data_IF_733069520471
#
_entry.id   IF_733069520471
#
_cell.length_a   1.000
_cell.length_b   1.000
_cell.length_c   1.000
_cell.angle_alpha   90.00
_cell.angle_beta   90.00
_cell.angle_gamma   90.00
#
_symmetry.space_group_name_H-M   'P 1'
#
loop_
_entity.id
_entity.type
_entity.pdbx_description
1 polymer ?
#
# COMPACT_ATOMS: atom_id res chain seq x y z
N UNK A 1 -45.67 -3.29 33.50
CA UNK A 1 -44.31 -3.70 33.95
C UNK A 1 -43.33 -2.80 33.80
N UNK A 2 -42.16 -2.57 34.72
CA UNK A 2 -41.49 -1.47 34.63
C UNK A 2 -40.41 -1.70 33.99
N UNK A 3 -40.19 -1.49 33.18
CA UNK A 3 -38.51 -1.65 32.19
C UNK A 3 -37.69 -1.03 33.47
N UNK A 4 -36.84 -2.02 33.92
CA UNK A 4 -35.80 -1.54 35.20
C UNK A 4 -34.66 -0.76 34.69
N UNK A 5 -34.83 0.72 35.11
CA UNK A 5 -33.52 1.39 34.73
C UNK A 5 -32.49 0.70 35.72
N UNK A 6 -31.61 0.22 34.73
CA UNK A 6 -30.42 -0.50 35.22
C UNK A 6 -29.47 1.09 35.68
N UNK A 7 -29.58 1.68 36.64
CA UNK A 7 -28.69 2.74 37.20
C UNK A 7 -27.10 1.74 37.45
N UNK A 8 -26.98 1.98 36.15
CA UNK A 8 -24.83 1.53 35.97
C UNK A 8 -24.40 2.70 37.13
N UNK A 9 -23.35 2.47 37.58
CA UNK A 9 -22.43 3.57 38.49
C UNK A 9 -22.30 4.73 37.11
N UNK A 10 -21.88 5.69 37.78
CA UNK A 10 -21.31 7.03 36.55
C UNK A 10 -20.12 6.54 36.48
N UNK A 11 -19.12 5.76 37.01
CA UNK A 11 -18.22 5.41 36.66
C UNK A 11 -18.00 4.42 35.48
N UNK A 12 -18.97 3.49 35.34
CA UNK A 12 -19.06 2.55 34.29
C UNK A 12 -19.62 3.13 32.70
N UNK A 13 -20.26 4.28 33.01
CA UNK A 13 -20.98 5.10 32.00
C UNK A 13 -19.97 6.18 31.67
N UNK A 14 -19.02 6.49 32.04
CA UNK A 14 -17.88 7.51 31.55
C UNK A 14 -16.84 6.37 31.32
N UNK A 15 -16.81 5.40 31.29
CA UNK A 15 -15.78 4.58 30.51
C UNK A 15 -14.60 4.02 31.32
N UNK A 16 -14.23 4.71 32.88
CA UNK A 16 -13.82 4.24 34.03
C UNK A 16 -12.88 2.80 34.15
N UNK A 17 -14.09 1.71 33.59
CA UNK A 17 -13.77 0.62 33.87
C UNK A 17 -12.91 0.07 32.92
N UNK A 18 -13.26 0.44 31.69
CA UNK A 18 -12.78 0.11 30.19
C UNK A 18 -10.97 0.68 30.62
N UNK A 19 -11.03 2.17 31.09
CA UNK A 19 -9.56 2.29 31.39
C UNK A 19 -8.80 1.76 32.74
N UNK A 20 -9.45 1.45 33.78
CA UNK A 20 -9.07 0.20 34.26
C UNK A 20 -8.33 -0.89 33.67
N UNK A 21 -9.04 -1.46 32.81
CA UNK A 21 -8.99 -2.68 31.93
C UNK A 21 -8.01 -2.38 31.27
N UNK A 22 -8.15 -1.52 30.81
CA UNK A 22 -7.09 -1.23 29.29
C UNK A 22 -5.28 -0.85 30.18
N UNK A 23 -5.46 -0.11 31.40
CA UNK A 23 -4.18 -0.23 31.96
C UNK A 23 -3.07 -1.36 32.80
N UNK A 24 -4.30 -2.56 32.63
CA UNK A 24 -3.67 -3.66 33.26
C UNK A 24 -3.82 -4.68 32.14
N UNK A 25 -3.94 -4.40 30.80
CA UNK A 25 -3.81 -5.33 29.99
C UNK A 25 -2.15 -4.73 29.25
N UNK A 26 -1.89 -3.16 29.12
CA UNK A 26 -0.82 -2.90 28.14
C UNK A 26 0.75 -3.50 29.31
N UNK A 27 0.47 -3.59 30.52
CA UNK A 27 1.77 -4.39 31.52
C UNK A 27 1.82 -5.59 30.85
N UNK A 28 0.67 -6.50 30.18
CA UNK A 28 0.70 -7.97 29.91
C UNK A 28 0.61 -8.20 27.91
N UNK A 29 -0.31 -7.22 27.30
CA UNK A 29 -0.09 -7.39 26.09
C UNK A 29 0.62 -6.38 25.16
N UNK A 30 1.42 -7.42 24.29
CA UNK A 30 2.50 -6.07 23.58
C UNK A 30 2.26 -6.15 22.64
N UNK A 31 2.58 -5.32 21.71
CA UNK A 31 2.89 -5.08 20.26
C UNK A 31 1.36 -4.00 20.14
N UNK A 32 1.69 -3.06 18.81
CA UNK A 32 0.77 -1.90 18.76
C UNK A 32 -0.32 -2.30 18.13
N UNK A 33 -0.60 -3.46 17.86
CA UNK A 33 -1.79 -3.86 17.27
C UNK A 33 -2.72 -4.22 18.67
N UNK A 34 -2.53 -4.15 19.81
CA UNK A 34 -2.97 -4.29 20.37
C UNK A 34 -4.22 -2.61 21.02
N UNK A 35 -3.52 -1.67 21.09
CA UNK A 35 -3.38 -0.23 21.38
C UNK A 35 -4.64 0.21 19.65
N UNK A 36 -3.99 -0.25 18.83
CA UNK A 36 -4.76 0.16 17.63
C UNK A 36 -6.40 -0.90 17.28
N UNK A 37 -6.34 -1.98 17.69
CA UNK A 37 -7.53 -2.38 17.90
C UNK A 37 -8.40 -2.23 19.17
N UNK A 38 -8.25 -1.56 20.02
CA UNK A 38 -8.42 -1.49 21.51
C UNK A 38 -9.27 0.44 21.15
N UNK A 39 -8.22 1.10 20.45
CA UNK A 39 -8.72 2.19 19.80
C UNK A 39 -10.07 2.29 18.94
N UNK A 40 -9.54 1.45 18.00
CA UNK A 40 -11.00 0.99 17.37
C UNK A 40 -12.37 1.19 17.79
N UNK A 41 -12.50 0.03 18.44
CA UNK A 41 -13.53 -0.47 19.68
C UNK A 41 -14.24 1.11 20.25
N UNK A 42 -13.00 1.81 21.23
CA UNK A 42 -13.31 2.75 22.12
C UNK A 42 -13.88 3.90 20.68
N UNK A 43 -13.23 3.92 19.62
CA UNK A 43 -13.84 5.20 18.80
C UNK A 43 -15.46 4.95 18.27
N UNK A 44 -15.83 4.24 18.77
CA UNK A 44 -17.57 4.22 18.72
C UNK A 44 -18.25 4.38 19.51
N UNK A 45 -17.51 5.27 20.92
CA UNK A 45 -18.30 5.29 22.20
C UNK A 45 -17.74 6.64 22.56
N UNK A 46 -18.59 7.95 21.88
CA UNK A 46 -18.30 9.38 22.49
C UNK A 46 -18.10 9.46 23.90
N UNK A 47 -18.35 8.48 25.04
CA UNK A 47 -17.58 8.97 26.17
C UNK A 47 -16.01 8.47 26.49
N UNK A 48 -15.99 7.90 25.86
CA UNK A 48 -14.71 7.45 25.85
C UNK A 48 -13.76 8.16 25.03
N UNK A 49 -13.84 9.59 24.96
CA UNK A 49 -12.75 11.01 24.51
C UNK A 49 -11.57 10.19 25.10
N UNK A 50 -11.55 10.74 26.66
CA UNK A 50 -10.10 10.40 27.02
C UNK A 50 -9.25 9.08 27.48
N UNK A 51 -10.20 8.16 27.44
CA UNK A 51 -9.93 6.63 26.79
C UNK A 51 -8.85 6.63 25.47
N UNK A 52 -9.66 6.89 24.61
CA UNK A 52 -9.54 7.33 23.19
C UNK A 52 -7.76 7.34 23.05
N UNK A 53 -7.87 8.67 23.69
CA UNK A 53 -6.27 10.29 24.11
C UNK A 53 -5.21 9.09 24.28
N UNK A 54 -5.30 8.31 25.71
CA UNK A 54 -4.23 7.87 26.55
C UNK A 54 -3.95 6.75 25.87
N UNK A 55 -5.10 5.49 25.08
CA UNK A 55 -5.04 4.46 23.93
C UNK A 55 -3.72 5.60 23.41
N UNK A 56 -3.89 6.68 22.45
CA UNK A 56 -3.26 6.80 20.93
C UNK A 56 -1.71 7.28 21.88
N UNK A 57 -2.00 8.48 22.70
CA UNK A 57 -0.44 8.84 23.13
C UNK A 57 0.15 7.38 23.57
N UNK A 58 0.08 6.67 24.43
CA UNK A 58 0.40 5.24 24.52
C UNK A 58 1.37 4.71 23.61
N UNK A 59 0.10 4.54 22.63
CA UNK A 59 0.29 4.01 21.09
C UNK A 59 1.78 4.70 20.71
N UNK A 60 2.03 5.93 20.41
CA UNK A 60 2.58 6.67 20.31
C UNK A 60 4.31 6.92 20.66
N UNK A 61 3.73 6.49 22.32
CA UNK A 61 4.99 6.89 23.29
C UNK A 61 5.97 4.98 23.57
N UNK A 62 4.93 4.01 22.68
CA UNK A 62 5.42 2.83 23.23
C UNK A 62 6.20 1.91 21.84
N UNK A 63 5.71 2.46 20.86
CA UNK A 63 5.38 1.44 19.50
C UNK A 63 6.33 2.73 18.52
N UNK A 64 7.23 3.47 18.71
CA UNK A 64 7.77 3.96 17.61
C UNK A 64 8.14 3.75 16.76
N UNK A 65 8.49 2.35 17.10
CA UNK A 65 9.61 1.97 16.11
C UNK A 65 8.50 0.63 15.09
N UNK A 66 7.33 0.44 15.49
CA UNK A 66 6.30 -0.52 14.74
C UNK A 66 5.80 0.57 13.55
N UNK A 67 5.60 -0.13 12.27
CA UNK A 67 5.57 0.16 11.40
C UNK A 67 3.84 0.69 10.88
N UNK A 68 3.13 -0.15 11.82
CA UNK A 68 1.63 0.20 11.96
C UNK A 68 1.21 0.60 12.95
N UNK A 69 2.31 1.16 14.33
CA UNK A 69 1.83 2.80 14.92
C UNK A 69 2.03 3.89 13.64
N UNK A 70 3.17 3.75 12.77
CA UNK A 70 3.49 5.03 12.05
C UNK A 70 1.99 5.21 10.52
N UNK A 71 1.58 3.94 10.22
CA UNK A 71 0.27 3.60 9.38
C UNK A 71 -0.42 4.34 10.21
N UNK A 72 -0.75 3.89 11.27
CA UNK A 72 -2.00 4.40 11.86
C UNK A 72 -2.12 5.83 11.93
N UNK A 73 -1.22 6.57 12.76
CA UNK A 73 -0.91 7.72 13.08
C UNK A 73 -1.04 8.77 11.87
N UNK A 74 -0.26 8.38 10.63
CA UNK A 74 -0.46 9.06 9.40
C UNK A 74 -1.97 8.94 8.33
N UNK A 75 -2.61 7.57 9.17
CA UNK A 75 -4.06 7.45 8.41
C UNK A 75 -5.24 8.32 9.24
N UNK A 76 -5.05 8.84 10.50
CA UNK A 76 -5.67 9.67 11.71
C UNK A 76 -5.94 10.97 10.59
N UNK A 77 -4.77 11.44 9.80
CA UNK A 77 -4.73 12.79 9.62
C UNK A 77 -5.50 12.77 8.46
N UNK A 78 -6.00 11.43 7.99
CA UNK A 78 -7.69 11.80 7.02
C UNK A 78 -8.26 11.72 7.78
N UNK A 79 -8.66 11.88 9.01
CA UNK A 79 -10.32 11.56 9.43
C UNK A 79 -10.46 12.96 10.36
N UNK A 80 -9.19 13.51 10.85
CA UNK A 80 -8.86 15.12 10.97
C UNK A 80 -9.90 16.13 10.50
N UNK A 81 -10.35 16.83 11.30
CA UNK A 81 -11.69 18.09 10.78
C UNK A 81 -10.55 18.84 10.68
N UNK A 82 -10.74 19.55 9.38
CA UNK A 82 -9.71 20.27 8.64
C UNK A 82 -10.05 22.26 9.21
N UNK A 83 -11.47 22.23 9.35
CA UNK A 83 -12.21 23.30 10.24
C UNK A 83 -13.18 23.08 10.48
N UNK A 84 -13.63 24.30 11.66
CA UNK A 84 -14.31 24.27 12.55
C UNK A 84 -16.51 23.45 11.78
N UNK A 85 -16.98 23.01 12.41
CA UNK A 85 -18.40 22.35 11.67
C UNK A 85 -19.34 23.39 10.92
N UNK A 86 -19.15 24.36 10.55
CA UNK A 86 -20.25 25.71 9.91
C UNK A 86 -19.38 25.75 8.63
N UNK A 87 -18.39 25.40 8.10
CA UNK A 87 -17.35 26.07 6.44
C UNK A 87 -17.57 25.05 5.79
N UNK A 88 -18.48 24.17 5.65
CA UNK A 88 -18.79 22.69 4.51
C UNK A 88 -18.22 23.17 3.38
N UNK A 89 -16.96 23.13 2.61
CA UNK A 89 -16.52 23.54 1.50
C UNK A 89 -17.79 23.59 0.20
N UNK A 90 -17.96 24.79 -0.06
CA UNK A 90 -19.06 25.27 -0.78
C UNK A 90 -18.82 24.75 -2.12
N UNK A 91 -17.53 24.16 -2.68
CA UNK A 91 -17.59 24.18 -4.20
C UNK A 91 -16.94 22.20 -4.42
N UNK A 92 -17.28 21.61 -5.57
CA UNK A 92 -16.25 20.52 -5.52
C UNK A 92 -15.03 20.56 -5.83
N UNK A 93 -14.33 21.82 -6.26
CA UNK A 93 -12.97 22.13 -6.56
C UNK A 93 -12.36 22.49 -5.01
N UNK A 94 -13.51 23.32 -4.01
CA UNK A 94 -13.00 23.02 -2.51
C UNK A 94 -12.78 22.17 -1.76
N UNK A 95 -13.95 21.42 -2.16
CA UNK A 95 -13.88 20.04 -1.31
C UNK A 95 -12.33 18.93 -1.88
N UNK A 96 -11.85 18.91 -3.36
CA UNK A 96 -11.11 18.49 -3.26
C UNK A 96 -9.76 19.29 -3.21
N UNK A 97 -9.15 20.16 -3.15
CA UNK A 97 -8.34 21.01 -2.93
C UNK A 97 -8.04 20.66 -1.02
N UNK A 98 -9.47 20.49 -0.36
CA UNK A 98 -9.33 20.22 1.13
C UNK A 98 -9.00 18.57 1.47
N UNK A 99 -9.53 17.87 0.63
CA UNK A 99 -9.43 16.28 0.71
C UNK A 99 -7.19 16.25 0.18
N UNK A 100 -7.01 16.90 -0.66
CA UNK A 100 -5.59 17.11 -0.95
C UNK A 100 -4.80 17.56 0.39
N UNK A 101 -5.06 18.46 0.79
CA UNK A 101 -4.63 19.14 1.83
C UNK A 101 -4.44 17.92 2.95
N UNK A 102 -5.62 16.89 2.95
CA UNK A 102 -5.59 16.20 4.05
C UNK A 102 -4.10 15.03 3.59
N UNK A 103 -4.45 14.45 2.39
CA UNK A 103 -3.57 13.17 2.03
C UNK A 103 -2.32 14.29 2.30
N UNK A 104 -1.79 15.36 2.08
CA UNK A 104 -0.48 16.08 1.54
C UNK A 104 -0.21 15.45 4.12
N UNK A 105 -0.95 15.58 4.40
CA UNK A 105 -0.65 15.74 6.01
C UNK A 105 -0.26 13.98 6.33
N UNK A 106 -1.03 13.10 5.73
CA UNK A 106 -0.94 12.16 5.81
C UNK A 106 0.84 11.70 5.33
N UNK A 107 1.00 12.44 3.77
CA UNK A 107 2.04 12.20 3.21
C UNK A 107 3.48 12.25 4.17
N UNK A 108 2.95 13.86 5.31
CA UNK A 108 4.19 14.19 5.58
C UNK A 108 4.50 13.06 6.57
N UNK A 109 3.60 12.66 7.58
CA UNK A 109 3.41 11.60 8.41
C UNK A 109 4.24 10.20 8.19
N UNK A 110 4.24 9.72 6.97
CA UNK A 110 5.03 8.77 6.16
C UNK A 110 6.51 8.84 5.73
N UNK A 111 6.43 10.28 4.86
CA UNK A 111 7.99 10.62 5.25
C UNK A 111 8.49 10.82 6.36
N UNK A 112 8.09 11.22 6.90
CA UNK A 112 8.96 11.34 8.37
C UNK A 112 9.24 9.77 9.06
N UNK A 113 8.18 9.15 8.79
CA UNK A 113 8.24 7.46 9.50
C UNK A 113 9.54 6.89 8.32
N UNK A 114 9.30 6.76 7.14
CA UNK A 114 10.61 5.92 6.46
C UNK A 114 12.19 6.62 6.83
N UNK A 115 11.87 8.02 6.94
CA UNK A 115 13.40 8.61 7.83
C UNK A 115 13.80 7.81 9.04
N UNK A 116 12.68 8.05 9.82
CA UNK A 116 12.92 7.37 11.21
C UNK A 116 13.24 5.70 11.06
N UNK A 117 12.52 5.23 10.34
CA UNK A 117 12.21 3.35 10.39
C UNK A 117 12.71 3.34 8.86
N UNK A 118 13.71 3.60 8.13
CA UNK A 118 14.09 2.94 6.76
C UNK A 118 13.92 1.58 6.52
N UNK A 119 12.89 1.20 6.69
CA UNK A 119 12.53 -0.83 6.60
C UNK A 119 11.64 -1.21 5.50
N UNK A 120 11.78 -1.64 4.82
CA UNK A 120 10.79 -2.79 4.03
C UNK A 120 9.57 -2.53 4.36
N UNK A 121 9.22 -2.94 5.38
CA UNK A 121 7.86 -2.44 6.05
C UNK A 121 6.91 -1.35 6.31
N UNK A 122 7.79 0.00 6.17
CA UNK A 122 7.30 1.07 6.61
C UNK A 122 6.87 1.23 5.19
N UNK A 123 8.08 1.12 4.26
CA UNK A 123 7.64 1.59 2.59
C UNK A 123 7.06 0.84 2.07
N UNK A 124 6.07 -0.54 2.69
CA UNK A 124 5.23 -0.75 2.49
C UNK A 124 3.95 0.13 2.49
N UNK A 125 3.76 0.06 4.05
CA UNK A 125 2.67 1.02 4.63
C UNK A 125 2.50 2.03 3.78
N UNK A 126 3.99 2.61 3.50
CA UNK A 126 3.32 4.01 2.52
C UNK A 126 3.04 3.87 1.22
N UNK A 127 3.37 2.98 0.28
CA UNK A 127 3.31 2.61 -0.55
C UNK A 127 1.83 2.13 -0.93
N UNK A 128 1.24 1.35 0.08
CA UNK A 128 -0.06 0.66 0.11
C UNK A 128 -1.52 1.93 0.25
N UNK A 129 -1.02 2.97 1.21
CA UNK A 129 -1.48 4.09 1.22
C UNK A 129 -1.59 4.79 0.40
N UNK A 130 -0.67 5.15 -0.23
CA UNK A 130 -0.46 5.83 -1.66
C UNK A 130 -1.50 5.10 -3.19
N UNK A 131 -1.22 3.92 -2.95
CA UNK A 131 -1.85 3.24 -4.00
C UNK A 131 -3.21 3.26 -3.55
N UNK A 132 -4.18 3.11 -2.56
CA UNK A 132 -5.10 3.06 -2.29
C UNK A 132 -5.81 4.43 -2.57
N UNK A 133 -4.85 5.49 -2.05
CA UNK A 133 -5.20 7.02 -2.76
C UNK A 133 -5.56 7.04 -4.13
N UNK A 134 -4.50 6.55 -5.05
CA UNK A 134 -4.49 6.60 -6.80
C UNK A 134 -6.11 5.96 -6.90
N UNK A 135 -6.32 4.65 -6.68
CA UNK A 135 -7.50 4.10 -7.31
C UNK A 135 -9.06 4.61 -6.69
N UNK A 136 -8.93 5.57 -5.28
CA UNK A 136 -10.27 6.22 -5.32
C UNK A 136 -10.97 6.86 -6.38
N UNK A 137 -11.68 6.84 -6.81
CA UNK A 137 -12.01 7.47 -7.91
C UNK A 137 -12.80 9.19 -7.48
N UNK A 138 -11.85 9.55 -8.64
CA UNK A 138 -12.11 11.46 -8.59
C UNK A 138 -12.63 11.96 -9.46
N UNK A 139 -13.52 12.80 -10.04
CA UNK A 139 -13.24 14.06 -10.95
C UNK A 139 -11.97 14.71 -11.18
N UNK A 140 -11.71 15.13 -9.93
CA UNK A 140 -10.58 16.43 -10.21
C UNK A 140 -9.05 15.78 -11.05
N UNK A 141 -8.77 16.44 -11.86
CA UNK A 141 -7.51 16.36 -12.57
C UNK A 141 -6.13 16.70 -11.38
N UNK A 142 -6.33 17.96 -10.56
CA UNK A 142 -5.37 18.11 -9.63
C UNK A 142 -5.12 17.15 -8.75
N UNK A 143 -6.15 15.84 -8.00
CA UNK A 143 -6.23 15.27 -7.27
C UNK A 143 -5.43 13.60 -7.78
N UNK A 144 -6.20 13.41 -9.25
CA UNK A 144 -5.27 12.29 -10.24
C UNK A 144 -4.07 12.33 -10.38
N UNK A 145 -3.29 13.71 -10.79
CA UNK A 145 -1.73 13.99 -10.98
C UNK A 145 -1.15 13.88 -9.74
N UNK A 146 -1.40 14.81 -8.57
CA UNK A 146 -0.93 14.39 -7.34
C UNK A 146 -0.76 13.36 -7.12
N UNK A 147 -1.93 12.59 -6.86
CA UNK A 147 -2.00 11.06 -6.48
C UNK A 147 -0.80 10.43 -7.17
N UNK A 148 -0.73 10.24 -8.77
CA UNK A 148 -0.18 9.23 -9.51
C UNK A 148 1.85 9.91 -9.08
N UNK A 149 1.80 11.20 -8.60
CA UNK A 149 2.95 12.13 -8.75
C UNK A 149 4.04 11.51 -7.55
N UNK A 150 2.84 11.42 -6.43
CA UNK A 150 3.07 11.06 -4.82
C UNK A 150 3.40 9.18 -4.99
N UNK A 151 2.54 8.54 -5.56
CA UNK A 151 2.64 7.05 -5.83
C UNK A 151 4.03 6.95 -6.39
N UNK A 152 4.28 7.44 -7.82
CA UNK A 152 5.24 7.06 -8.37
C UNK A 152 7.07 7.38 -7.90
N UNK A 153 7.02 8.59 -6.73
CA UNK A 153 8.05 8.79 -6.55
C UNK A 153 8.13 7.69 -4.95
N UNK A 154 7.01 7.50 -3.82
CA UNK A 154 7.19 6.58 -3.12
C UNK A 154 8.09 5.42 -3.52
N UNK A 155 7.90 4.72 -4.68
CA UNK A 155 8.19 3.68 -5.13
C UNK A 155 9.74 3.68 -5.77
N UNK A 156 10.19 5.14 -6.65
CA UNK A 156 11.08 5.56 -6.96
C UNK A 156 12.18 5.54 -5.61
N UNK A 157 11.52 5.63 -4.64
CA UNK A 157 12.67 6.01 -3.62
C UNK A 157 12.97 5.44 -2.65
N UNK A 158 12.03 3.70 -2.75
CA UNK A 158 12.04 2.31 -1.80
C UNK A 158 12.93 1.78 -2.83
N UNK A 159 12.79 1.59 -4.29
CA UNK A 159 13.44 1.30 -5.22
C UNK A 159 15.22 1.46 -5.04
N UNK A 160 15.32 3.05 -4.55
CA UNK A 160 16.74 3.62 -4.60
C UNK A 160 17.64 3.13 -3.49
N UNK A 161 16.90 2.87 -2.21
CA UNK A 161 17.32 2.34 -1.46
C UNK A 161 16.85 0.60 -0.79
N UNK A 162 16.61 0.45 -2.20
CA UNK A 162 16.75 -1.44 -2.46
C UNK A 162 15.84 -1.76 -1.13
N UNK A 163 14.36 -1.11 -0.56
CA UNK A 163 13.63 -1.56 0.34
C UNK A 163 11.92 -1.46 -0.53
N UNK A 164 11.97 -2.07 -1.52
CA UNK A 164 11.36 -2.17 -2.33
C UNK A 164 10.78 -3.81 -2.42
N UNK A 165 9.40 -3.95 -1.81
CA UNK A 165 9.56 -5.91 -2.44
C UNK A 165 8.77 -5.90 -3.15
N UNK A 166 9.16 -7.56 -4.13
CA UNK A 166 9.30 -8.09 -5.09
C UNK A 166 7.87 -8.19 -5.48
N UNK A 167 6.45 -8.02 -4.85
CA UNK A 167 5.70 -7.89 -5.57
C UNK A 167 5.09 -6.63 -5.42
N UNK A 168 5.60 -5.25 -5.18
CA UNK A 168 5.40 -4.01 -4.77
C UNK A 168 6.08 -3.79 -6.61
N UNK A 169 7.16 -4.14 -6.72
CA UNK A 169 7.83 -3.77 -8.28
C UNK A 169 6.62 -4.50 -9.77
N UNK A 170 6.07 -5.66 -9.30
CA UNK A 170 4.89 -5.67 -10.24
C UNK A 170 3.78 -4.40 -10.19
N UNK A 171 2.89 -4.41 -8.72
CA UNK A 171 2.19 -3.25 -9.00
C UNK A 171 2.72 -1.62 -9.72
N UNK A 172 4.01 -1.71 -9.27
CA UNK A 172 4.97 -0.52 -10.13
C UNK A 172 5.04 -0.59 -11.36
N UNK A 173 4.92 -2.11 -12.20
CA UNK A 173 5.30 -1.80 -13.29
C UNK A 173 3.65 -2.38 -13.82
N UNK A 174 2.90 -2.77 -13.45
CA UNK A 174 1.05 -2.73 -13.85
C UNK A 174 0.86 -1.05 -13.20
N UNK A 175 1.23 -0.08 -12.53
CA UNK A 175 0.98 0.99 -12.70
C UNK A 175 1.46 1.82 -14.19
N UNK A 176 2.90 1.73 -14.14
CA UNK A 176 3.72 1.83 -15.58
C UNK A 176 3.13 1.93 -16.97
N UNK A 177 2.80 0.60 -17.42
CA UNK A 177 1.97 -0.16 -18.26
C UNK A 177 0.87 0.70 -18.25
N UNK A 178 0.21 0.96 -17.53
CA UNK A 178 -1.68 1.88 -17.55
C UNK A 178 -1.54 3.04 -17.53
N UNK A 179 -0.38 3.74 -17.90
CA UNK A 179 -0.05 5.15 -17.70
C UNK A 179 0.66 5.21 -19.06
N UNK A 180 1.06 3.99 -19.69
CA UNK A 180 1.89 4.03 -21.54
C UNK A 180 3.04 4.41 -20.96
N UNK A 181 3.75 4.33 -20.02
CA UNK A 181 5.33 4.78 -19.85
C UNK A 181 6.05 3.71 -19.58
N UNK A 182 5.93 2.85 -20.92
CA UNK A 182 6.69 1.38 -21.48
C UNK A 182 8.42 1.56 -21.25
N UNK A 183 8.79 2.91 -21.10
CA UNK A 183 10.65 2.98 -21.42
C UNK A 183 10.91 2.47 -19.80
N UNK A 184 10.20 3.37 -19.05
CA UNK A 184 10.26 3.55 -17.38
C UNK A 184 9.86 2.23 -16.78
N UNK A 185 8.85 1.29 -17.52
CA UNK A 185 8.12 -0.22 -17.33
C UNK A 185 9.62 -0.83 -17.37
N UNK A 186 10.33 -0.74 -18.52
CA UNK A 186 11.15 -1.97 -18.80
C UNK A 186 12.42 -1.54 -17.74
N UNK A 187 12.59 -0.27 -17.72
CA UNK A 187 13.56 -0.14 -16.73
C UNK A 187 13.41 -0.82 -15.46
N UNK A 188 12.63 -0.52 -14.92
CA UNK A 188 11.99 -0.67 -13.52
C UNK A 188 11.95 -2.53 -13.54
N UNK A 189 11.60 -3.09 -14.53
CA UNK A 189 11.38 -4.83 -14.67
C UNK A 189 12.62 -5.23 -14.86
N UNK A 190 13.47 -4.60 -15.60
CA UNK A 190 15.13 -5.16 -15.08
C UNK A 190 15.73 -4.78 -14.24
N UNK A 191 15.30 -3.69 -13.55
CA UNK A 191 16.51 -3.67 -12.27
C UNK A 191 15.83 -5.22 -11.37
N UNK A 192 14.44 -4.99 -11.45
CA UNK A 192 13.41 -6.02 -10.71
C UNK A 192 13.79 -7.25 -11.12
N UNK A 193 14.25 -7.49 -12.24
CA UNK A 193 15.01 -9.06 -12.35
C UNK A 193 15.98 -8.96 -12.09
N UNK A 194 17.00 -7.97 -12.18
CA UNK A 194 18.56 -8.22 -11.50
C UNK A 194 18.18 -8.62 -9.93
N UNK A 195 17.84 -7.56 -9.35
CA UNK A 195 17.43 -8.02 -8.09
C UNK A 195 16.73 -9.17 -7.40
N UNK A 196 16.16 -9.51 -8.22
CA UNK A 196 15.01 -10.91 -7.63
C UNK A 196 15.33 -12.42 -8.78
N UNK A 197 16.10 -12.51 -9.17
CA UNK A 197 16.40 -13.30 -10.63
C UNK A 197 15.90 -14.82 -10.68
N UNK A 198 15.31 -15.49 -9.50
CA UNK A 198 14.68 -16.52 -9.09
C UNK A 198 13.28 -16.14 -9.51
N UNK A 199 13.08 -15.41 -8.97
CA UNK A 199 11.07 -15.11 -9.49
C UNK A 199 10.84 -15.22 -10.56
N UNK A 200 9.80 -16.20 -11.09
CA UNK A 200 8.96 -16.43 -12.07
C UNK A 200 8.22 -14.64 -12.38
N UNK A 201 7.81 -14.01 -11.27
CA UNK A 201 6.84 -13.00 -10.75
C UNK A 201 7.59 -11.93 -11.90
N UNK A 202 8.84 -12.02 -11.66
CA UNK A 202 9.23 -10.49 -12.41
C UNK A 202 9.87 -10.98 -13.70
N UNK A 203 10.24 -12.12 -13.99
CA UNK A 203 10.44 -12.52 -15.39
C UNK A 203 9.17 -12.17 -16.34
N UNK A 204 8.07 -12.61 -15.73
CA UNK A 204 6.81 -12.39 -16.08
C UNK A 204 6.75 -10.99 -16.36
N UNK A 205 6.96 -10.44 -15.56
CA UNK A 205 6.85 -8.68 -15.75
C UNK A 205 7.58 -8.34 -16.68
N UNK A 206 8.68 -8.77 -16.65
CA UNK A 206 9.91 -7.81 -17.91
C UNK A 206 9.02 -8.42 -19.21
N UNK A 207 9.15 -9.99 -19.49
CA UNK A 207 8.54 -10.27 -20.43
C UNK A 207 6.74 -9.50 -21.19
N UNK A 208 6.00 -8.65 -19.75
CA UNK A 208 4.71 -8.57 -20.90
C UNK A 208 5.69 -7.09 -20.86
N UNK A 209 6.05 -6.55 -20.69
CA UNK A 209 6.52 -5.00 -20.66
C UNK A 209 6.95 -5.07 -22.18
N UNK A 210 7.86 -6.07 -22.50
CA UNK A 210 8.34 -6.06 -23.97
C UNK A 210 7.61 -6.59 -24.89
N UNK A 211 6.27 -7.30 -24.62
CA UNK A 211 5.63 -7.79 -25.47
C UNK A 211 4.76 -6.59 -26.01
N UNK A 212 4.19 -5.56 -24.72
CA UNK A 212 3.68 -4.77 -24.62
C UNK A 212 4.30 -3.51 -25.19
N UNK A 213 5.41 -3.22 -25.47
CA UNK A 213 6.50 -2.13 -26.26
C UNK A 213 6.90 -2.96 -27.72
N UNK A 214 6.35 -4.42 -27.94
CA UNK A 214 6.81 -4.39 -29.59
C UNK A 214 7.99 -5.04 -29.84
N UNK A 215 8.71 -5.66 -28.90
CA UNK A 215 10.49 -5.30 -28.57
C UNK A 215 10.49 -6.78 -30.02
N UNK A 216 11.77 -6.48 -30.46
CA UNK A 216 11.71 -7.65 -31.47
C UNK A 216 12.54 -9.13 -31.07
N UNK A 217 13.42 -8.89 -29.80
CA UNK A 217 13.43 -10.63 -29.52
C UNK A 217 12.93 -10.84 -28.01
N UNK A 218 11.75 -11.16 -27.95
CA UNK A 218 11.11 -11.76 -27.10
C UNK A 218 11.92 -13.02 -26.76
N UNK A 219 12.16 -13.66 -27.85
CA UNK A 219 12.37 -15.38 -27.96
C UNK A 219 13.70 -15.73 -26.89
N UNK A 220 14.53 -14.85 -27.42
CA UNK A 220 15.79 -15.14 -26.55
C UNK A 220 15.79 -14.51 -24.92
N UNK A 221 14.47 -13.86 -24.64
CA UNK A 221 14.93 -13.76 -23.13
C UNK A 221 13.55 -14.61 -22.27
N UNK A 222 12.72 -15.49 -23.03
CA UNK A 222 12.13 -16.22 -22.74
C UNK A 222 13.17 -17.59 -22.40
N UNK A 223 14.20 -17.75 -22.86
CA UNK A 223 15.14 -18.59 -22.87
C UNK A 223 16.50 -18.36 -21.83
N UNK A 224 16.18 -17.06 -21.27
CA UNK A 224 17.09 -16.31 -20.62
C UNK A 224 16.59 -16.88 -19.44
N UNK A 225 15.15 -16.34 -19.52
CA UNK A 225 14.41 -16.98 -17.85
C UNK A 225 14.58 -18.36 -17.81
N UNK A 226 14.32 -19.24 -18.56
CA UNK A 226 14.24 -20.40 -18.27
C UNK A 226 16.13 -21.14 -17.43
N UNK A 227 16.91 -20.20 -17.94
CA UNK A 227 18.45 -20.45 -17.29
C UNK A 227 18.14 -20.39 -15.69
N UNK A 228 17.43 -19.29 -15.32
CA UNK A 228 17.20 -18.66 -13.81
C UNK A 228 16.49 -19.77 -13.36
N UNK A 229 15.09 -19.89 -14.32
CA UNK A 229 14.16 -20.58 -12.80
C UNK A 229 14.41 -22.02 -12.40
N UNK A 230 13.65 -22.81 -11.71
CA UNK A 230 13.27 -23.83 -11.50
C UNK A 230 11.85 -24.43 -12.48
N UNK A 231 12.03 -25.43 -13.25
CA UNK A 231 10.91 -26.22 -13.69
C UNK A 231 9.71 -25.71 -12.98
N UNK A 232 9.29 -26.26 -11.81
CA UNK A 232 8.11 -25.95 -11.48
C UNK A 232 7.69 -24.86 -11.19
N UNK A 233 8.21 -23.80 -11.21
CA UNK A 233 7.69 -22.20 -11.54
C UNK A 233 7.71 -21.69 -12.94
N UNK A 234 7.74 -22.38 -13.83
CA UNK A 234 8.08 -22.08 -15.17
C UNK A 234 6.81 -22.37 -15.73
N UNK A 235 5.97 -22.86 -15.65
CA UNK A 235 4.85 -22.80 -16.02
C UNK A 235 3.63 -21.88 -16.39
N UNK A 236 3.60 -20.64 -15.62
CA UNK A 236 3.06 -19.09 -16.30
C UNK A 236 4.05 -18.73 -17.39
N UNK A 237 5.34 -19.12 -17.35
CA UNK A 237 6.12 -18.16 -18.41
C UNK A 237 6.14 -19.47 -19.67
N UNK A 238 5.61 -20.50 -19.85
CA UNK A 238 5.44 -20.89 -20.92
C UNK A 238 4.12 -20.90 -21.61
N UNK A 239 3.11 -20.96 -20.57
CA UNK A 239 1.91 -19.93 -20.98
C UNK A 239 2.05 -19.13 -21.77
N UNK A 240 2.77 -17.84 -21.10
CA UNK A 240 2.74 -16.65 -22.15
C UNK A 240 3.72 -16.53 -23.17
N UNK A 241 4.91 -17.63 -23.43
CA UNK A 241 5.74 -17.83 -24.57
C UNK A 241 4.39 -18.17 -26.01
N UNK A 242 4.23 -19.32 -25.25
CA UNK A 242 2.48 -19.81 -26.40
C UNK A 242 1.86 -19.08 -26.54
N UNK A 243 1.21 -17.89 -26.06
CA UNK A 243 0.12 -17.30 -26.04
C UNK A 243 0.59 -16.20 -27.23
N UNK A 244 2.49 -15.72 -27.02
CA UNK A 244 2.71 -14.41 -27.48
C UNK A 244 3.52 -15.46 -28.94
N UNK A 245 3.58 -16.96 -29.12
CA UNK A 245 4.05 -17.29 -30.82
C UNK A 245 2.84 -17.37 -31.19
N UNK A 246 2.40 -17.45 -31.30
CA UNK A 246 0.61 -18.10 -32.37
C UNK A 246 -0.03 -16.40 -32.34
N UNK A 247 0.15 -15.26 -31.48
CA UNK A 247 0.38 -14.40 -32.26
C UNK A 247 1.34 -13.55 -32.68
N UNK A 248 2.36 -13.94 -32.99
CA UNK A 248 3.72 -13.50 -33.40
C UNK A 248 4.65 -13.64 -34.54
N UNK A 249 4.27 -15.41 -34.29
CA UNK A 249 4.88 -16.41 -35.27
C UNK A 249 3.91 -17.21 -36.11
N UNK A 250 4.70 -17.56 -36.88
CA UNK A 250 4.38 -18.71 -37.99
C UNK A 250 3.84 -19.88 -37.09
N UNK A 251 3.01 -21.15 -37.47
CA UNK A 251 2.65 -21.99 -37.00
C UNK A 251 3.75 -22.76 -36.69
N UNK A 252 4.48 -23.02 -37.42
CA UNK A 252 5.73 -24.04 -37.20
C UNK A 252 6.40 -23.51 -36.28
N UNK A 253 6.99 -22.15 -36.00
CA UNK A 253 7.30 -21.90 -35.13
C UNK A 253 6.49 -21.89 -33.66
N UNK A 254 5.58 -22.02 -33.40
CA UNK A 254 4.42 -22.25 -32.11
C UNK A 254 5.05 -23.67 -31.96
N UNK A 255 4.88 -24.57 -32.92
CA UNK A 255 4.85 -25.99 -32.29
C UNK A 255 6.32 -26.38 -32.06
N UNK A 256 7.38 -25.67 -32.23
CA UNK A 256 8.18 -26.18 -31.71
C UNK A 256 8.56 -26.05 -30.33
N UNK A 257 7.60 -24.84 -29.76
CA UNK A 257 7.85 -24.59 -28.20
C UNK A 257 7.57 -26.10 -27.37
N UNK A 258 6.31 -26.47 -27.95
CA UNK A 258 5.80 -27.98 -27.53
C UNK A 258 7.09 -29.22 -27.38
N UNK A 259 8.29 -28.82 -28.45
CA UNK A 259 8.82 -30.18 -28.47
C UNK A 259 10.24 -30.12 -27.82
N UNK A 260 10.52 -29.10 -26.86
CA UNK A 260 11.21 -29.01 -26.06
C UNK A 260 10.75 -29.61 -24.64
#
# INVERSE_FOLDING_TARGET
MAQGNLDYPEEILKGELARIIYKNSVSIIKGAEFHVSLLSIAQLFDFATDLQKEIYDDLQALHTDDPLTWDYVARRELEMESQPAGEQPATKQARAVELGRKEERCCAVYEEAVKTLPTEAMWKCYISFCLERFTKKTSSQFLRDRRLERTMTAFRKAHELRLLPEFQYKQWIELLLRQDFLKEALEVAVAGTELFRDSAMMWQMKLQVLIDSKSPDIAGLFEEAFVHLKAQVCLPLWISWAEWSEGAKSQEDTEAIFKV
#
